data_IF_134758934103
#
_entry.id   IF_134758934103
#
_cell.length_a   1.000
_cell.length_b   1.000
_cell.length_c   1.000
_cell.angle_alpha   90.00
_cell.angle_beta   90.00
_cell.angle_gamma   90.00
#
_symmetry.space_group_name_H-M   'P 1'
#
loop_
_entity.id
_entity.type
_entity.pdbx_description
1 polymer ?
#
# COMPACT_ATOMS: atom_id res chain seq x y z
N UNK A 1 47.74 -7.26 40.11
CA UNK A 1 47.17 -7.14 38.68
C UNK A 1 46.64 -8.10 37.79
N UNK A 2 45.65 -8.12 37.74
CA UNK A 2 44.64 -9.20 36.43
C UNK A 2 44.42 -8.22 35.14
N UNK A 3 45.28 -8.74 34.14
CA UNK A 3 45.16 -8.04 32.79
C UNK A 3 44.18 -9.32 31.94
N UNK A 4 43.08 -8.70 31.80
CA UNK A 4 41.73 -9.53 31.35
C UNK A 4 41.65 -9.00 29.68
N UNK A 5 42.42 -9.61 28.93
CA UNK A 5 42.45 -9.57 27.45
C UNK A 5 41.34 -9.78 26.96
N UNK A 6 40.46 -8.64 26.43
CA UNK A 6 38.79 -8.95 25.69
C UNK A 6 39.15 -8.68 24.34
N UNK A 7 39.87 -9.62 23.97
CA UNK A 7 40.27 -10.05 22.13
C UNK A 7 38.44 -10.77 21.50
N UNK A 8 38.04 -9.75 21.90
CA UNK A 8 36.61 -10.27 20.70
C UNK A 8 37.00 -9.14 19.40
N UNK A 9 37.49 -10.13 18.14
CA UNK A 9 37.65 -9.42 16.73
C UNK A 9 35.56 -8.89 16.74
N UNK A 10 35.17 -8.07 16.57
CA UNK A 10 33.93 -7.59 15.95
C UNK A 10 34.05 -7.81 14.27
N UNK A 11 32.88 -9.03 13.69
CA UNK A 11 33.16 -9.48 12.67
C UNK A 11 31.80 -8.11 12.38
N UNK A 12 32.84 -7.22 11.44
CA UNK A 12 32.02 -6.54 10.54
C UNK A 12 31.65 -6.96 9.63
N UNK A 13 29.84 -7.64 9.88
CA UNK A 13 29.33 -7.95 8.67
C UNK A 13 29.32 -7.18 7.80
N UNK A 14 29.78 -6.94 6.30
CA UNK A 14 28.99 -6.17 5.56
C UNK A 14 27.66 -6.05 5.11
N UNK A 15 27.31 -4.81 5.96
CA UNK A 15 26.12 -4.39 5.39
C UNK A 15 25.38 -4.17 4.34
N UNK A 16 24.71 -5.65 3.68
CA UNK A 16 24.50 -5.86 2.05
C UNK A 16 23.43 -4.13 1.96
N UNK A 17 23.94 -3.45 0.91
CA UNK A 17 23.44 -2.37 0.32
C UNK A 17 22.25 -2.85 0.18
N UNK A 18 21.08 -2.41 0.20
CA UNK A 18 19.44 -2.32 -0.67
C UNK A 18 19.29 -1.18 -0.99
N UNK A 19 19.00 -1.06 -2.91
CA UNK A 19 18.64 0.45 -3.17
C UNK A 19 17.11 0.36 -3.54
N UNK A 20 16.36 1.59 -2.68
CA UNK A 20 14.94 1.48 -2.50
C UNK A 20 14.38 2.62 -2.86
N UNK A 21 13.70 2.86 -3.98
CA UNK A 21 12.65 3.31 -4.69
C UNK A 21 11.62 3.62 -4.32
N UNK A 22 11.33 5.33 -3.52
CA UNK A 22 9.80 5.77 -2.49
C UNK A 22 9.49 6.64 -4.09
N UNK A 23 8.33 6.46 -4.32
CA UNK A 23 7.28 7.26 -5.65
C UNK A 23 6.86 8.60 -4.89
N UNK A 24 7.05 9.33 -4.93
CA UNK A 24 6.37 10.64 -4.54
C UNK A 24 5.84 11.12 -5.86
N UNK A 25 4.85 10.57 -6.42
CA UNK A 25 3.49 10.89 -7.17
C UNK A 25 2.45 10.82 -6.98
N UNK A 26 1.50 11.67 -7.89
CA UNK A 26 0.42 11.90 -7.62
C UNK A 26 -0.73 10.44 -8.72
N UNK A 27 -1.54 10.07 -8.17
CA UNK A 27 -2.24 9.04 -8.60
C UNK A 27 -3.31 9.39 -9.53
N UNK A 28 -4.42 9.37 -10.22
CA UNK A 28 -5.22 10.01 -10.87
C UNK A 28 -6.85 9.30 -9.98
N UNK A 29 -6.91 10.26 -9.12
CA UNK A 29 -7.83 10.14 -8.40
C UNK A 29 -9.16 10.82 -9.13
N UNK A 30 -10.60 9.90 -9.18
CA UNK A 30 -10.41 8.40 -8.17
C UNK A 30 -10.23 7.16 -8.99
N UNK A 31 -9.39 7.36 -10.01
CA UNK A 31 -9.85 6.43 -11.26
C UNK A 31 -8.38 5.71 -10.93
N UNK A 32 -8.90 4.26 -10.50
CA UNK A 32 -7.67 3.30 -10.13
C UNK A 32 -7.10 2.64 -11.61
N UNK A 33 -7.66 2.18 -12.51
CA UNK A 33 -6.98 2.23 -13.79
C UNK A 33 -6.19 3.06 -14.30
N UNK A 34 -6.55 4.06 -14.35
CA UNK A 34 -5.23 5.46 -14.50
C UNK A 34 -4.03 5.37 -13.29
N UNK A 35 -4.71 4.84 -12.00
CA UNK A 35 -3.85 5.25 -10.81
C UNK A 35 -2.77 4.17 -11.37
N UNK A 36 -2.96 3.11 -11.11
CA UNK A 36 -2.51 1.50 -11.81
C UNK A 36 -1.97 1.62 -13.01
N UNK A 37 -2.11 2.53 -14.19
CA UNK A 37 -0.68 2.47 -15.23
C UNK A 37 0.22 3.12 -14.76
N UNK A 38 0.02 4.68 -13.97
CA UNK A 38 0.88 5.09 -13.22
C UNK A 38 1.60 4.79 -12.40
N UNK A 39 1.07 3.93 -11.79
CA UNK A 39 2.17 3.13 -10.73
C UNK A 39 2.97 1.92 -11.43
N UNK A 40 2.42 1.21 -11.96
CA UNK A 40 3.59 0.68 -12.95
C UNK A 40 4.54 1.01 -13.67
N UNK A 41 4.21 2.10 -14.62
CA UNK A 41 5.12 3.09 -14.83
C UNK A 41 6.63 3.20 -14.36
N UNK A 42 6.02 3.78 -12.69
CA UNK A 42 7.52 4.56 -12.21
C UNK A 42 7.67 3.19 -11.35
N UNK A 43 7.36 1.98 -11.20
CA UNK A 43 7.98 0.74 -10.87
C UNK A 43 8.89 0.24 -12.10
N UNK A 44 8.59 0.39 -12.94
CA UNK A 44 9.38 0.09 -13.86
C UNK A 44 10.94 0.78 -14.33
N UNK A 45 10.49 2.50 -14.00
CA UNK A 45 11.37 3.35 -13.94
C UNK A 45 12.39 3.23 -13.15
N UNK A 46 12.12 2.91 -11.64
CA UNK A 46 12.77 2.59 -10.47
C UNK A 46 13.59 1.41 -10.32
N UNK A 47 12.69 0.42 -10.97
CA UNK A 47 13.32 -1.07 -11.34
C UNK A 47 14.90 -0.73 -12.49
N UNK A 48 15.00 0.07 -13.53
CA UNK A 48 15.67 0.18 -15.07
C UNK A 48 16.36 1.09 -14.20
N UNK A 49 16.30 1.63 -13.10
CA UNK A 49 17.39 2.48 -12.17
C UNK A 49 18.22 1.90 -11.32
N UNK A 50 17.66 0.26 -11.01
CA UNK A 50 18.66 -0.22 -10.23
C UNK A 50 17.89 -0.95 -8.58
N UNK A 51 16.29 0.22 -8.73
CA UNK A 51 15.91 -0.51 -7.13
C UNK A 51 15.70 -1.82 -7.26
N UNK A 52 15.73 -2.18 -5.80
CA UNK A 52 15.14 -3.62 -5.38
C UNK A 52 13.94 -3.53 -4.57
N UNK A 53 13.61 -2.58 -4.16
CA UNK A 53 12.52 -2.29 -3.40
C UNK A 53 11.95 -1.36 -3.71
N UNK A 54 10.32 -0.91 -3.74
CA UNK A 54 9.85 0.07 -4.64
C UNK A 54 8.40 0.57 -3.45
N UNK A 55 9.02 1.60 -3.13
CA UNK A 55 7.58 2.22 -2.14
C UNK A 55 6.55 3.11 -3.07
N UNK A 56 5.64 2.91 -2.97
CA UNK A 56 4.34 3.22 -3.23
C UNK A 56 3.49 4.60 -1.99
N UNK A 57 2.81 5.24 -1.78
CA UNK A 57 2.81 6.12 -0.99
C UNK A 57 1.12 5.62 -0.34
N UNK A 58 0.88 5.79 0.94
CA UNK A 58 -0.90 4.97 1.10
C UNK A 58 -1.87 5.53 0.57
N UNK A 59 -2.51 4.28 0.13
CA UNK A 59 -3.75 4.75 -0.69
C UNK A 59 -3.27 5.10 -2.14
N UNK A 60 -2.02 4.87 -2.73
CA UNK A 60 -1.93 5.13 -4.10
C UNK A 60 -3.28 4.86 -5.14
N UNK A 61 -3.57 3.51 -4.83
CA UNK A 61 -4.62 3.31 -5.99
C UNK A 61 -5.83 3.17 -4.97
N UNK A 62 -6.94 3.99 -5.32
CA UNK A 62 -7.07 5.13 -6.34
C UNK A 62 -6.44 6.36 -6.05
N UNK A 63 -6.40 6.55 -4.58
CA UNK A 63 -6.05 8.10 -4.47
C UNK A 63 -6.91 8.38 -2.89
N UNK A 64 -5.44 9.37 -1.88
CA UNK A 64 -6.07 9.40 -0.65
C UNK A 64 -7.55 10.66 -0.91
N UNK A 65 -8.88 10.21 -0.04
CA UNK A 65 -10.16 11.18 -0.27
C UNK A 65 -9.40 12.11 0.90
N UNK A 66 -8.92 13.33 0.32
CA UNK A 66 -8.57 14.78 0.71
C UNK A 66 -9.49 14.99 0.66
N UNK A 67 -11.08 15.06 0.31
CA UNK A 67 -11.94 15.76 -0.07
C UNK A 67 -12.44 16.03 1.64
N UNK A 68 -12.34 14.87 3.10
CA UNK A 68 -12.59 14.69 3.74
C UNK A 68 -12.38 15.62 4.28
N UNK A 69 -11.07 16.57 4.64
CA UNK A 69 -10.67 17.40 5.27
C UNK A 69 -10.49 19.01 4.85
N UNK A 70 -11.34 19.04 3.41
CA UNK A 70 -11.39 20.53 2.89
C UNK A 70 -13.16 20.68 2.27
N UNK A 71 -13.43 19.24 2.34
CA UNK A 71 -15.19 19.85 1.45
C UNK A 71 -15.56 20.40 2.61
N UNK A 72 -16.96 21.36 2.66
CA UNK A 72 -17.77 21.29 3.82
C UNK A 72 -19.11 20.39 3.51
N UNK A 73 -19.67 19.78 4.62
CA UNK A 73 -20.25 19.23 4.73
C UNK A 73 -20.26 17.47 4.37
N UNK A 74 -18.66 17.10 3.79
CA UNK A 74 -18.21 15.36 4.22
C UNK A 74 -18.75 15.11 5.66
N UNK A 75 -19.12 15.39 6.71
CA UNK A 75 -19.76 14.68 8.06
C UNK A 75 -21.14 14.79 7.85
N UNK A 76 -21.80 15.39 7.40
CA UNK A 76 -22.93 15.40 7.53
C UNK A 76 -23.78 14.78 6.98
N UNK A 77 -24.02 13.91 8.31
CA UNK A 77 -25.38 12.80 8.03
C UNK A 77 -26.06 12.63 7.34
N UNK A 78 -26.29 11.32 6.44
CA UNK A 78 -27.67 11.36 5.36
C UNK A 78 -27.22 12.31 4.12
N UNK A 79 -25.90 13.11 3.89
CA UNK A 79 -25.73 13.80 3.37
C UNK A 79 -25.85 13.22 1.12
N UNK A 80 -26.58 13.89 0.31
CA UNK A 80 -26.55 12.99 -0.99
C UNK A 80 -25.09 13.14 -1.54
N UNK A 81 -24.72 14.44 -1.45
CA UNK A 81 -23.11 14.43 -2.30
C UNK A 81 -22.60 13.37 -1.51
N UNK A 82 -21.84 13.41 -0.29
CA UNK A 82 -21.61 12.48 0.60
C UNK A 82 -21.41 10.89 0.01
N UNK A 83 -22.47 10.60 -0.01
CA UNK A 83 -22.53 8.92 -0.02
C UNK A 83 -22.80 8.68 -1.98
N UNK A 84 -22.58 9.61 -3.15
CA UNK A 84 -22.26 9.69 -4.08
C UNK A 84 -20.68 9.45 -4.06
N UNK A 85 -20.11 10.39 -3.71
CA UNK A 85 -18.77 10.45 -3.99
C UNK A 85 -17.89 8.99 -2.93
N UNK A 86 -18.71 8.49 -1.75
CA UNK A 86 -18.17 7.70 -1.46
C UNK A 86 -18.40 6.60 -2.14
N UNK A 87 -19.64 6.30 -2.61
CA UNK A 87 -20.39 5.30 -3.79
C UNK A 87 -19.03 4.97 -4.97
N UNK A 88 -18.22 6.02 -5.61
CA UNK A 88 -17.80 6.55 -6.66
C UNK A 88 -16.11 5.84 -6.21
N UNK A 89 -15.81 6.14 -4.56
CA UNK A 89 -14.85 5.85 -4.00
C UNK A 89 -14.82 4.42 -3.84
N UNK A 90 -16.12 3.89 -3.83
CA UNK A 90 -15.84 2.09 -3.02
C UNK A 90 -16.00 1.52 -4.89
N UNK A 91 -16.54 2.03 -5.81
CA UNK A 91 -16.58 1.62 -7.25
C UNK A 91 -14.50 1.59 -7.75
N UNK A 92 -14.18 2.51 -7.27
CA UNK A 92 -12.39 2.56 -7.88
C UNK A 92 -11.91 1.85 -6.49
N UNK A 93 -12.44 1.08 -5.77
CA UNK A 93 -11.55 0.84 -4.73
C UNK A 93 -11.59 -1.11 -5.29
N UNK A 94 -10.30 -1.59 -4.46
CA UNK A 94 -9.64 -3.11 -5.82
C UNK A 94 -9.97 -4.20 -4.28
N UNK A 95 -10.37 -5.17 -5.18
CA UNK A 95 -10.43 -6.36 -4.69
C UNK A 95 -9.69 -7.22 -4.17
N UNK A 96 -8.67 -7.67 -3.11
CA UNK A 96 -7.64 -8.55 -2.96
C UNK A 96 -7.76 -9.90 -2.70
N UNK A 97 -7.84 -10.98 -3.52
CA UNK A 97 -7.05 -10.70 -4.81
C UNK A 97 -7.80 -9.94 -6.00
N UNK A 98 -7.14 -9.82 -7.15
CA UNK A 98 -8.03 -9.35 -8.02
C UNK A 98 -7.38 -9.02 -9.23
N UNK A 99 -7.51 -8.24 -10.14
CA UNK A 99 -7.61 -8.04 -11.58
C UNK A 99 -5.84 -6.73 -11.24
N UNK A 100 -6.10 -6.23 -9.98
CA UNK A 100 -4.79 -5.07 -10.10
C UNK A 100 -3.76 -5.07 -9.43
N UNK A 101 -4.22 -6.45 -8.33
CA UNK A 101 -3.13 -7.32 -7.38
C UNK A 101 -2.37 -8.06 -8.63
N UNK A 102 -2.86 -8.62 -9.27
CA UNK A 102 -2.17 -9.52 -10.52
C UNK A 102 -1.76 -8.86 -11.36
N UNK A 103 -1.72 -7.76 -12.20
CA UNK A 103 -0.73 -6.95 -12.44
C UNK A 103 0.01 -5.99 -11.95
N UNK A 104 0.18 -5.68 -10.48
CA UNK A 104 0.93 -5.54 -9.77
C UNK A 104 2.43 -7.17 -9.10
N UNK A 105 1.53 -8.07 -9.11
CA UNK A 105 2.28 -9.55 -8.93
C UNK A 105 3.57 -9.48 -10.25
N UNK A 106 2.31 -9.32 -11.97
CA UNK A 106 3.14 -9.20 -12.88
C UNK A 106 4.47 -8.88 -12.96
N UNK A 107 4.07 -7.25 -12.54
CA UNK A 107 5.19 -6.11 -12.63
C UNK A 107 6.41 -6.86 -11.69
N UNK A 108 6.26 -6.84 -10.40
CA UNK A 108 6.93 -7.61 -9.64
C UNK A 108 7.82 -8.58 -9.76
N UNK A 109 7.64 -9.79 -11.01
CA UNK A 109 8.20 -10.76 -11.46
C UNK A 109 8.59 -10.37 -12.48
N UNK A 110 8.39 -9.30 -13.17
CA UNK A 110 8.87 -8.96 -14.59
C UNK A 110 10.38 -8.51 -14.37
N UNK A 111 10.09 -7.51 -13.60
CA UNK A 111 11.49 -6.25 -13.24
C UNK A 111 12.35 -6.90 -11.77
N UNK A 112 12.06 -7.89 -11.52
CA UNK A 112 12.73 -8.13 -10.04
C UNK A 112 12.66 -7.50 -9.25
N UNK A 113 11.42 -6.95 -8.65
CA UNK A 113 11.80 -5.75 -7.30
C UNK A 113 10.99 -6.29 -6.18
N UNK A 114 10.84 -6.10 -5.16
CA UNK A 114 9.82 -6.19 -4.10
C UNK A 114 9.20 -4.66 -4.00
N UNK A 115 7.36 -4.65 -4.42
CA UNK A 115 6.48 -3.80 -4.41
C UNK A 115 5.95 -3.60 -2.76
N UNK A 116 5.95 -2.33 -2.35
CA UNK A 116 5.28 -2.07 -1.24
C UNK A 116 4.22 -0.96 -1.64
N UNK A 117 2.48 -0.76 -1.72
CA UNK A 117 1.89 -0.41 -2.26
C UNK A 117 0.35 0.12 -1.02
N UNK A 118 0.52 0.99 -0.77
CA UNK A 118 -1.05 1.50 -0.18
C UNK A 118 -2.14 1.43 -1.41
N UNK A 119 -3.28 0.80 -0.66
CA UNK A 119 -4.76 0.50 -1.37
C UNK A 119 -5.44 1.52 -0.69
N UNK A 120 -7.14 1.60 -1.48
CA UNK A 120 -8.12 0.91 -1.13
C UNK A 120 -8.73 -0.11 -1.15
N UNK A 121 -8.75 -0.58 -0.53
CA UNK A 121 -9.50 -2.31 -0.69
C UNK A 121 -10.76 -2.52 0.06
N UNK A 122 -11.81 -2.69 -1.07
CA UNK A 122 -13.06 -2.92 -0.84
C UNK A 122 -13.41 -4.96 -0.78
N UNK A 123 -14.62 -4.80 0.53
CA UNK A 123 -14.84 -6.58 0.39
C UNK A 123 -16.19 -6.84 -0.46
N UNK A 124 -16.16 -7.36 -1.39
CA UNK A 124 -17.11 -8.12 -2.57
C UNK A 124 -17.83 -8.72 -1.64
N UNK A 125 -17.65 -9.78 -1.24
CA UNK A 125 -18.35 -11.04 -0.56
C UNK A 125 -18.23 -11.39 0.65
N UNK A 126 -19.45 -11.87 1.15
CA UNK A 126 -18.75 -12.20 2.84
C UNK A 126 -19.06 -11.18 3.90
N UNK A 127 -18.82 -11.80 5.24
CA UNK A 127 -18.69 -10.63 6.19
C UNK A 127 -18.04 -9.23 5.83
N UNK A 128 -18.62 -8.41 6.13
CA UNK A 128 -17.80 -7.02 5.88
C UNK A 128 -18.10 -6.30 4.73
N UNK A 129 -18.60 -6.97 3.61
CA UNK A 129 -19.53 -6.62 2.31
C UNK A 129 -19.82 -5.46 2.18
N UNK A 130 -19.00 -4.56 1.04
CA UNK A 130 -19.70 -3.12 1.41
C UNK A 130 -18.69 -2.38 2.08
N UNK A 131 -17.76 -3.10 2.88
CA UNK A 131 -16.23 -1.96 3.50
C UNK A 131 -15.54 -1.99 3.13
N UNK A 132 -14.69 -0.53 3.37
CA UNK A 132 -13.42 -0.39 2.48
C UNK A 132 -12.18 -0.28 3.47
N UNK A 133 -11.28 -0.73 3.39
CA UNK A 133 -9.84 -0.31 4.20
C UNK A 133 -8.83 0.21 3.50
N UNK A 134 -8.01 0.60 4.28
CA UNK A 134 -6.70 1.44 4.31
C UNK A 134 -5.57 -0.06 4.62
N UNK A 135 -5.60 -0.31 3.21
CA UNK A 135 -4.46 -1.48 3.07
C UNK A 135 -3.18 -1.15 2.38
N UNK A 136 -2.27 -1.86 3.08
CA UNK A 136 -0.81 -2.09 2.35
C UNK A 136 -0.41 -2.92 1.75
N UNK A 137 -0.27 -3.54 1.18
CA UNK A 137 0.50 -4.73 0.12
C UNK A 137 2.00 -5.06 -0.08
N UNK A 138 2.45 -6.30 0.24
CA UNK A 138 3.85 -6.44 0.00
C UNK A 138 3.89 -7.63 -1.05
N UNK A 139 3.96 -7.15 -1.92
CA UNK A 139 4.87 -8.26 -3.34
C UNK A 139 6.48 -8.54 -3.28
N UNK A 140 6.98 -9.79 -3.75
CA UNK A 140 8.40 -9.86 -3.62
C UNK A 140 8.47 -9.87 -5.01
N UNK A 141 9.81 -10.07 -5.33
CA UNK A 141 10.35 -10.02 -6.53
C UNK A 141 10.11 -10.93 -7.54
N UNK A 142 9.34 -12.17 -6.82
CA UNK A 142 9.12 -13.40 -7.39
C UNK A 142 7.29 -13.25 -8.31
N UNK A 143 6.74 -12.43 -7.64
CA UNK A 143 5.49 -12.06 -7.92
C UNK A 143 4.48 -12.01 -6.84
N UNK A 144 5.22 -12.84 -5.78
CA UNK A 144 4.47 -13.44 -5.00
C UNK A 144 3.81 -12.60 -4.10
N UNK A 145 2.46 -11.81 -3.44
CA UNK A 145 1.66 -11.68 -2.50
C UNK A 145 1.84 -12.02 -0.93
N UNK A 146 2.90 -11.77 -0.33
CA UNK A 146 3.69 -12.09 0.80
C UNK A 146 2.92 -11.36 2.33
N UNK A 147 2.70 -10.09 2.07
CA UNK A 147 1.62 -9.65 3.05
C UNK A 147 0.90 -9.00 2.35
N UNK A 148 -0.37 -8.96 3.60
CA UNK A 148 -1.64 -7.58 3.20
C UNK A 148 -1.41 -7.28 4.66
N UNK A 149 -1.52 -5.69 4.77
CA UNK A 149 -2.03 -5.67 6.42
C UNK A 149 -2.97 -4.42 5.61
N UNK A 150 -4.20 -4.36 7.16
CA UNK A 150 -5.07 -3.06 7.33
C UNK A 150 -4.79 -2.27 7.83
N UNK A 151 -4.55 -1.23 7.86
CA UNK A 151 -4.27 0.00 8.65
C UNK A 151 -5.28 -0.58 10.06
N UNK A 152 -4.77 -0.71 11.62
CA UNK A 152 -5.69 -0.89 12.29
C UNK A 152 -6.52 0.46 12.82
N UNK A 153 -6.10 0.92 12.90
CA UNK A 153 -7.03 2.46 13.03
C UNK A 153 -7.10 3.49 12.22
N UNK A 154 -7.94 3.51 11.49
CA UNK A 154 -8.17 4.63 10.18
C UNK A 154 -8.01 6.47 11.47
N UNK A 155 -7.19 7.30 11.25
CA UNK A 155 -7.22 8.43 11.53
C UNK A 155 -8.13 9.85 11.51
N UNK A 156 -8.61 9.75 12.65
CA UNK A 156 -9.80 11.00 12.75
C UNK A 156 -11.20 10.93 11.79
N UNK A 157 -11.06 11.63 10.83
CA UNK A 157 -11.84 11.68 9.74
C UNK A 157 -11.92 10.43 8.65
N UNK A 158 -10.48 9.66 8.47
CA UNK A 158 -10.81 8.53 7.73
C UNK A 158 -11.72 7.40 7.98
N UNK A 159 -12.03 7.50 9.83
CA UNK A 159 -12.83 6.80 10.16
C UNK A 159 -14.06 6.55 9.62
N UNK A 160 -14.57 7.85 8.63
CA UNK A 160 -15.86 8.07 7.99
C UNK A 160 -16.09 7.04 6.65
N UNK A 161 -14.40 6.42 6.27
CA UNK A 161 -14.59 5.42 4.57
C UNK A 161 -13.91 4.35 5.26
N UNK A 162 -12.86 4.74 6.17
CA UNK A 162 -12.34 2.90 6.20
C UNK A 162 -13.01 2.06 7.87
N UNK A 163 -13.00 1.17 7.35
CA UNK A 163 -13.36 0.14 8.60
C UNK A 163 -11.88 0.22 9.32
N UNK A 164 -11.44 -0.24 10.73
CA UNK A 164 -10.54 -0.80 11.66
C UNK A 164 -10.31 -2.12 10.37
N UNK A 165 -9.05 -1.79 10.77
CA UNK A 165 -8.19 -3.29 10.45
C UNK A 165 -7.95 -3.94 11.53
N UNK A 166 -7.41 -5.35 11.14
CA UNK A 166 -7.43 -6.70 11.90
C UNK A 166 -5.47 -6.53 12.09
N UNK A 167 -5.16 -7.65 12.90
CA UNK A 167 -3.44 -7.93 13.08
C UNK A 167 -3.16 -9.22 12.09
N UNK A 168 -4.01 -9.16 11.55
CA UNK A 168 -3.46 -11.00 10.13
C UNK A 168 -1.78 -10.19 9.80
N UNK A 169 -2.16 -8.43 9.21
CA UNK A 169 -0.88 -8.06 8.41
C UNK A 169 0.15 -7.93 9.48
N UNK A 170 -0.01 -7.85 10.73
CA UNK A 170 1.42 -7.42 11.99
C UNK A 170 2.26 -8.64 12.09
N UNK A 171 2.80 -8.85 11.01
CA UNK A 171 3.71 -10.16 10.78
C UNK A 171 5.15 -9.14 9.98
N UNK A 172 6.19 -9.41 10.08
CA UNK A 172 7.61 -9.17 8.87
C UNK A 172 7.28 -10.62 7.53
N UNK A 173 7.51 -9.75 6.69
CA UNK A 173 7.23 -10.43 5.83
C UNK A 173 9.30 -10.08 5.16
N UNK A 174 9.54 -11.45 4.58
CA UNK A 174 10.91 -11.18 3.27
C UNK A 174 10.34 -11.11 1.98
N UNK A 175 10.99 -10.09 1.67
CA UNK A 175 10.85 -9.25 -0.03
C UNK A 175 11.99 -9.71 -0.64
#
# INVERSE_FOLDING_TARGET
MVETEIGGRLRTSRRKELAVAVVQASPVYPNTTESLRVALAFIEEAAAAGAKLICLGETFLPGYPAWLDYCEGAALWNHPPVKEVFAELRANSIVVPGSETGALSEVAARVHVGIVIGIHERIEDGPGHGSLYNSLLFFREDGSLVNHHRKLIPTYSERMIWANGDAAGLRCAKI
#
